data_IF_246956286135
#
_entry.id   IF_246956286135
#
_cell.length_a   1.000
_cell.length_b   1.000
_cell.length_c   1.000
_cell.angle_alpha   90.00
_cell.angle_beta   90.00
_cell.angle_gamma   90.00
#
_symmetry.space_group_name_H-M   'P 1'
#
loop_
_entity.id
_entity.type
_entity.pdbx_description
1 polymer ?
#
# COMPACT_ATOMS: atom_id res chain seq x y z
N UNK A 1 -9.45 9.68 -10.73
CA UNK A 1 -8.85 8.33 -10.39
C UNK A 1 -7.65 8.22 -10.17
N UNK A 2 -7.10 7.42 -9.37
CA UNK A 2 -5.77 7.57 -8.66
C UNK A 2 -4.39 6.51 -8.99
N UNK A 3 -3.29 6.97 -9.64
CA UNK A 3 -2.48 5.95 -10.34
C UNK A 3 -1.39 5.80 -9.43
N UNK A 4 -1.54 4.70 -9.83
CA UNK A 4 -0.22 3.43 -8.80
C UNK A 4 1.14 3.69 -9.70
N UNK A 5 2.10 4.49 -9.29
CA UNK A 5 3.90 3.96 -9.92
C UNK A 5 4.44 3.29 -9.13
N UNK A 6 4.46 2.14 -9.71
CA UNK A 6 5.45 0.64 -8.66
C UNK A 6 6.98 1.01 -9.56
N UNK A 7 7.93 1.58 -8.73
CA UNK A 7 8.73 1.46 -9.65
C UNK A 7 10.07 0.02 -8.72
N UNK A 8 10.47 -0.53 -9.76
CA UNK A 8 11.58 -1.79 -9.68
C UNK A 8 12.77 -1.48 -10.16
N UNK A 9 13.66 -1.66 -9.15
CA UNK A 9 14.97 -2.36 -9.57
C UNK A 9 15.13 -3.35 -10.33
N UNK A 10 15.93 -3.42 -11.45
CA UNK A 10 16.02 -4.88 -12.06
C UNK A 10 16.38 -5.96 -11.76
N UNK A 11 17.05 -6.02 -10.64
CA UNK A 11 16.94 -7.37 -9.94
C UNK A 11 16.30 -7.79 -8.85
N UNK A 12 15.55 -6.92 -8.80
CA UNK A 12 13.91 -7.63 -8.53
C UNK A 12 12.89 -7.81 -9.04
N UNK A 13 12.87 -7.58 -10.04
CA UNK A 13 11.70 -8.14 -11.27
C UNK A 13 10.98 -9.29 -11.15
N UNK A 14 12.47 -10.73 -10.62
CA UNK A 14 11.92 -11.66 -10.67
C UNK A 14 10.76 -11.79 -9.49
N UNK A 15 10.71 -11.20 -8.50
CA UNK A 15 10.20 -11.25 -7.09
C UNK A 15 8.80 -10.53 -7.55
N UNK A 16 8.06 -10.46 -8.66
CA UNK A 16 7.78 -9.82 -9.07
C UNK A 16 6.93 -10.18 -10.65
N UNK A 17 7.35 -11.74 -11.21
CA UNK A 17 6.62 -12.26 -12.06
C UNK A 17 5.34 -12.61 -12.41
N UNK A 18 4.86 -12.46 -10.98
CA UNK A 18 3.09 -12.29 -10.72
C UNK A 18 2.29 -11.00 -11.85
N UNK A 19 3.17 -10.06 -11.95
CA UNK A 19 2.72 -8.92 -12.58
C UNK A 19 2.86 -9.48 -14.28
N UNK A 20 3.23 -9.93 -14.78
CA UNK A 20 3.16 -10.95 -16.08
C UNK A 20 1.81 -11.00 -16.28
N UNK A 21 0.72 -11.75 -15.54
CA UNK A 21 -0.41 -12.19 -16.06
C UNK A 21 -1.47 -10.37 -16.17
N UNK A 22 -1.11 -9.52 -15.52
CA UNK A 22 -1.65 -7.92 -15.92
C UNK A 22 -0.75 -7.36 -16.91
N UNK A 23 -0.69 -7.41 -17.79
CA UNK A 23 0.29 -6.58 -18.31
C UNK A 23 -0.13 -4.95 -18.24
N UNK A 24 0.43 -4.02 -17.69
CA UNK A 24 0.55 -2.72 -17.99
C UNK A 24 1.53 -1.48 -18.71
N UNK A 25 1.24 -0.13 -18.73
CA UNK A 25 2.58 0.42 -19.17
C UNK A 25 3.67 0.65 -18.21
N UNK A 26 4.47 0.63 -19.15
CA UNK A 26 5.89 0.55 -18.33
C UNK A 26 6.47 1.13 -18.75
N UNK A 27 7.76 2.11 -18.01
CA UNK A 27 8.41 3.29 -18.71
C UNK A 27 10.08 2.44 -17.94
N UNK A 28 11.50 2.83 -18.49
CA UNK A 28 12.72 2.33 -17.91
C UNK A 28 13.74 3.16 -17.71
N UNK A 29 14.25 3.93 -16.51
CA UNK A 29 14.98 4.46 -16.48
C UNK A 29 16.38 3.79 -16.17
N UNK A 30 17.88 3.70 -16.72
CA UNK A 30 18.59 3.02 -16.08
C UNK A 30 18.01 1.66 -15.69
N UNK A 31 18.60 0.94 -14.69
CA UNK A 31 18.15 0.40 -13.62
C UNK A 31 17.01 -0.17 -13.12
N UNK A 32 16.04 0.57 -12.91
CA UNK A 32 14.65 0.87 -12.89
C UNK A 32 13.73 0.69 -14.11
N UNK A 33 12.56 0.12 -13.49
CA UNK A 33 11.25 -0.28 -14.31
C UNK A 33 10.72 0.78 -13.72
N UNK A 34 9.16 1.36 -14.32
CA UNK A 34 7.95 1.89 -13.66
C UNK A 34 7.02 1.24 -14.06
N UNK A 35 6.05 0.93 -13.71
CA UNK A 35 4.62 -0.20 -14.29
C UNK A 35 4.16 0.71 -13.65
N UNK A 36 2.93 1.22 -14.39
CA UNK A 36 1.56 2.24 -13.95
C UNK A 36 0.60 1.69 -13.64
N UNK A 37 -0.04 1.71 -12.93
CA UNK A 37 -1.76 1.03 -12.55
C UNK A 37 -2.55 1.95 -12.24
N UNK A 38 -3.76 2.02 -12.44
CA UNK A 38 -5.29 2.48 -11.94
C UNK A 38 -5.14 1.83 -10.60
N UNK A 39 -5.49 3.05 -9.87
CA UNK A 39 -5.84 1.87 -8.12
C UNK A 39 -7.13 1.83 -8.13
N UNK A 40 -7.91 0.43 -7.32
CA UNK A 40 -9.26 0.09 -7.40
C UNK A 40 -10.14 1.30 -6.33
N UNK A 41 -10.73 1.50 -6.70
CA UNK A 41 -11.97 2.31 -6.00
C UNK A 41 -12.03 1.92 -4.42
N UNK A 42 -11.86 2.75 -3.35
CA UNK A 42 -11.73 2.01 -1.91
C UNK A 42 -10.67 1.53 -1.18
N UNK A 43 -9.70 1.18 -1.87
CA UNK A 43 -8.20 1.21 -1.94
C UNK A 43 -7.69 2.49 -1.33
N UNK A 44 -6.68 2.47 -0.02
CA UNK A 44 -6.52 3.54 0.12
C UNK A 44 -4.89 3.37 0.72
N UNK A 45 -4.12 3.17 -0.14
CA UNK A 45 -2.61 3.00 -0.50
C UNK A 45 -2.28 4.50 -0.16
N UNK A 46 -0.80 4.60 0.93
CA UNK A 46 0.49 5.52 0.34
C UNK A 46 1.05 5.00 0.09
N UNK A 47 1.70 6.37 -0.18
CA UNK A 47 3.23 6.39 -0.85
C UNK A 47 4.10 6.23 0.38
N UNK A 48 4.94 5.52 -0.41
CA UNK A 48 6.10 4.68 0.40
C UNK A 48 6.99 3.51 -0.03
N UNK A 49 8.55 3.84 0.19
CA UNK A 49 9.62 3.09 -0.23
C UNK A 49 10.06 2.02 0.85
N UNK A 50 10.30 0.48 0.13
CA UNK A 50 10.64 -0.49 0.70
C UNK A 50 12.05 -1.20 0.12
N UNK A 51 12.84 -1.23 0.59
CA UNK A 51 14.30 -2.07 0.08
C UNK A 51 14.62 -1.38 -1.16
N UNK A 52 14.14 -0.30 -1.73
CA UNK A 52 14.36 0.33 -3.19
C UNK A 52 12.87 -0.29 -4.13
N UNK A 53 12.44 -0.71 -3.52
CA UNK A 53 10.96 -0.42 -4.05
C UNK A 53 10.21 0.71 -3.69
N UNK A 54 9.66 1.22 -4.64
CA UNK A 54 9.22 2.62 -4.35
C UNK A 54 7.53 2.73 -5.04
N UNK A 55 6.95 3.09 -4.24
CA UNK A 55 5.60 2.94 -4.95
C UNK A 55 5.21 4.63 -4.47
N UNK A 56 4.48 5.21 -5.16
CA UNK A 56 3.92 6.51 -5.33
C UNK A 56 2.83 7.06 -6.25
N UNK A 57 1.88 7.70 -5.52
CA UNK A 57 0.58 7.83 -6.08
C UNK A 57 0.32 8.86 -6.31
N UNK A 58 -0.29 9.19 -7.47
CA UNK A 58 -0.58 10.72 -8.11
C UNK A 58 -2.00 10.40 -9.12
N UNK A 59 -2.60 11.76 -8.99
CA UNK A 59 -3.65 12.24 -9.57
C UNK A 59 -3.78 12.68 -11.10
N UNK A 60 -2.60 12.85 -11.23
CA UNK A 60 -2.23 13.96 -12.64
C UNK A 60 -1.21 13.49 -13.41
N UNK A 61 -1.21 13.53 -14.83
CA UNK A 61 -0.33 12.88 -15.61
C UNK A 61 1.39 13.24 -15.01
N UNK A 62 1.91 12.46 -15.76
CA UNK A 62 3.30 12.23 -15.19
C UNK A 62 4.54 13.05 -15.60
N UNK A 63 5.12 13.35 -14.98
CA UNK A 63 6.44 14.14 -15.55
C UNK A 63 7.51 12.68 -15.59
N UNK A 64 7.87 12.84 -16.98
CA UNK A 64 8.97 11.45 -17.66
C UNK A 64 9.84 12.00 -18.16
N UNK A 65 10.17 12.91 -17.02
CA UNK A 65 11.89 13.33 -17.65
C UNK A 65 13.00 12.14 -17.28
N UNK A 66 13.66 11.69 -18.27
CA UNK A 66 14.36 10.60 -17.90
C UNK A 66 13.94 9.19 -17.95
N UNK A 67 12.54 9.10 -18.31
CA UNK A 67 12.03 7.77 -18.33
C UNK A 67 11.73 7.55 -20.09
N UNK A 68 12.17 6.03 -20.52
CA UNK A 68 12.27 6.15 -21.38
C UNK A 68 10.88 4.85 -21.57
N UNK A 69 9.88 5.24 -22.56
CA UNK A 69 8.85 4.24 -22.21
C UNK A 69 9.14 2.84 -23.30
N UNK A 70 9.14 1.28 -22.60
CA UNK A 70 9.21 0.07 -23.44
C UNK A 70 8.64 -0.90 -23.01
N UNK A 71 7.23 -0.35 -22.95
CA UNK A 71 5.70 -0.85 -23.38
C UNK A 71 4.89 -0.07 -23.34
N UNK A 72 4.58 0.43 -24.37
CA UNK A 72 3.35 1.29 -25.00
C UNK A 72 1.91 0.22 -24.86
N UNK A 73 1.25 -0.01 -23.55
CA UNK A 73 0.27 -0.66 -23.55
C UNK A 73 -0.91 0.15 -22.60
N UNK A 74 -2.06 0.15 -22.94
CA UNK A 74 -3.18 0.89 -21.69
C UNK A 74 -2.55 0.49 -20.27
N UNK A 75 -3.13 1.88 -19.55
CA UNK A 75 -2.50 1.41 -18.73
C UNK A 75 -4.45 0.35 -17.74
N UNK A 76 -3.37 -0.67 -16.78
CA UNK A 76 -4.04 -1.54 -16.37
C UNK A 76 -4.88 -1.07 -14.94
N UNK A 77 -5.69 -2.06 -14.96
CA UNK A 77 -6.35 -1.69 -12.86
C UNK A 77 -5.28 -2.68 -12.17
N UNK A 78 -4.80 -1.91 -11.36
CA UNK A 78 -3.71 -2.92 -10.28
C UNK A 78 -4.54 -4.42 -9.69
N UNK A 79 -3.74 -5.65 -9.82
CA UNK A 79 -4.55 -7.15 -9.29
C UNK A 79 -4.96 -7.29 -7.98
N UNK A 80 -5.54 -7.58 -7.54
CA UNK A 80 -5.69 -7.75 -5.98
C UNK A 80 -4.69 -8.50 -5.44
N UNK A 81 -4.04 -9.15 -6.31
CA UNK A 81 -2.43 -9.77 -5.54
C UNK A 81 -1.31 -8.65 -5.87
N UNK A 82 -1.25 -8.04 -6.69
CA UNK A 82 -0.46 -6.45 -6.77
C UNK A 82 -0.66 -6.06 -4.82
N UNK A 83 -2.16 -5.51 -5.26
CA UNK A 83 -2.72 -4.92 -3.72
C UNK A 83 -2.69 -5.14 -2.44
N UNK A 84 -2.53 -6.64 -2.61
CA UNK A 84 -1.66 -7.68 -1.19
C UNK A 84 -0.70 -7.34 -1.22
N UNK A 85 0.40 -7.33 -1.76
CA UNK A 85 2.15 -7.51 -2.12
C UNK A 85 2.37 -6.44 -1.52
N UNK A 86 1.55 -4.89 -1.93
CA UNK A 86 1.94 -3.41 -1.80
C UNK A 86 1.61 -3.08 -0.81
N UNK A 87 0.38 -3.38 0.22
CA UNK A 87 -0.13 -3.04 1.58
C UNK A 87 0.78 -4.35 2.37
N UNK A 88 0.92 -5.20 2.13
CA UNK A 88 1.91 -6.19 3.12
C UNK A 88 3.28 -5.21 3.05
N UNK A 89 3.91 -4.35 2.36
CA UNK A 89 5.16 -3.75 1.77
C UNK A 89 5.11 -2.16 3.01
N UNK A 90 3.97 -2.17 2.49
CA UNK A 90 3.48 -0.56 3.43
C UNK A 90 3.41 -0.94 5.09
N UNK A 91 2.80 -2.02 5.44
CA UNK A 91 2.82 -2.60 6.92
C UNK A 91 4.14 -2.53 7.43
N UNK A 92 4.70 -3.26 6.64
CA UNK A 92 6.34 -3.78 7.29
C UNK A 92 6.86 -1.90 7.32
N UNK A 93 6.65 -1.22 6.30
CA UNK A 93 7.66 0.08 5.94
C UNK A 93 6.95 1.08 7.49
N UNK A 94 5.68 0.94 7.97
CA UNK A 94 4.86 1.87 9.39
C UNK A 94 5.66 0.97 10.06
N UNK A 95 5.81 -0.23 10.19
CA UNK A 95 5.99 -1.00 11.72
C UNK A 95 7.80 -0.64 12.07
N UNK A 96 8.34 -0.25 11.00
CA UNK A 96 10.01 0.16 11.01
C UNK A 96 9.60 1.91 11.88
N UNK A 97 8.72 2.42 10.99
CA UNK A 97 8.28 3.62 11.45
C UNK A 97 7.81 3.74 12.97
N UNK A 98 7.48 3.03 13.25
CA UNK A 98 6.47 2.79 14.45
C UNK A 98 7.76 3.51 15.73
N UNK A 99 7.56 4.80 15.99
CA UNK A 99 7.99 5.23 16.77
C UNK A 99 7.43 6.08 18.45
N UNK A 100 6.04 5.99 18.46
CA UNK A 100 5.42 6.42 19.81
C UNK A 100 5.67 7.37 20.36
N UNK A 101 5.97 8.76 19.52
CA UNK A 101 5.71 9.86 20.13
C UNK A 101 4.48 10.36 20.53
N UNK A 102 3.31 9.95 20.72
CA UNK A 102 2.42 10.03 20.30
C UNK A 102 1.89 11.22 19.09
N UNK A 103 0.22 11.49 18.85
CA UNK A 103 -0.21 12.31 17.97
C UNK A 103 -0.60 14.05 18.39
N UNK A 104 -0.03 14.62 17.55
CA UNK A 104 -0.64 16.38 17.78
C UNK A 104 -1.99 16.49 16.78
N UNK A 105 -2.56 16.43 17.76
CA UNK A 105 -4.43 17.26 17.04
C UNK A 105 -4.27 18.57 16.48
N UNK A 106 -3.93 18.75 15.01
CA UNK A 106 -3.82 19.88 14.19
C UNK A 106 -4.44 19.32 13.28
N UNK A 107 -4.69 20.62 12.17
CA UNK A 107 -5.65 21.10 10.93
C UNK A 107 -6.56 19.35 10.66
N UNK A 108 -6.29 18.70 9.94
CA UNK A 108 -7.12 18.03 9.18
C UNK A 108 -7.54 16.62 10.48
N UNK A 109 -6.40 16.80 11.34
CA UNK A 109 -7.16 15.14 12.48
C UNK A 109 -7.82 15.77 13.44
N UNK A 110 -7.44 17.24 13.75
CA UNK A 110 -8.55 17.95 14.94
C UNK A 110 -10.08 17.75 14.06
N UNK A 111 -10.04 18.28 12.52
CA UNK A 111 -11.32 18.38 11.73
C UNK A 111 -11.50 16.65 12.28
N UNK A 112 -10.81 15.56 11.62
CA UNK A 112 -11.20 14.30 11.37
C UNK A 112 -12.17 14.17 12.77
N UNK A 113 -11.13 13.69 13.73
CA UNK A 113 -12.04 13.91 15.10
C UNK A 113 -13.67 14.37 15.67
N UNK A 114 -13.28 15.84 15.29
CA UNK A 114 -14.61 16.62 15.37
C UNK A 114 -15.77 16.20 15.06
N UNK A 115 -15.85 16.14 13.16
CA UNK A 115 -16.59 15.59 12.29
C UNK A 115 -16.93 14.22 12.45
N UNK A 116 -15.94 13.27 12.52
CA UNK A 116 -16.17 11.92 12.56
C UNK A 116 -15.55 11.76 11.35
N UNK A 117 -15.82 10.11 11.07
CA UNK A 117 -15.33 9.34 9.83
C UNK A 117 -16.72 8.80 9.08
N UNK A 118 -16.00 9.10 7.35
CA UNK A 118 -17.16 8.63 6.68
C UNK A 118 -16.61 7.99 5.33
N UNK A 119 -15.17 7.57 5.46
CA UNK A 119 -14.68 7.05 4.17
C UNK A 119 -13.96 5.84 4.51
N UNK A 120 -13.44 5.00 3.99
CA UNK A 120 -12.52 4.05 3.62
C UNK A 120 -11.40 4.68 4.17
N UNK A 121 -10.85 5.63 3.01
CA UNK A 121 -9.42 6.37 2.93
C UNK A 121 -9.47 7.06 4.63
N UNK A 122 -10.23 7.83 4.96
CA UNK A 122 -10.28 8.61 6.53
C UNK A 122 -9.70 7.44 7.11
N UNK A 123 -10.75 5.99 7.19
CA UNK A 123 -10.56 4.90 8.38
C UNK A 123 -9.14 4.04 8.39
N UNK A 124 -8.71 4.31 7.06
CA UNK A 124 -7.38 3.30 6.64
C UNK A 124 -6.15 4.61 7.52
N UNK A 125 -6.44 6.15 6.71
CA UNK A 125 -5.17 7.25 7.56
C UNK A 125 -5.35 7.17 9.01
N UNK A 126 -6.74 7.46 9.19
CA UNK A 126 -6.44 7.32 10.55
C UNK A 126 -6.02 6.02 11.47
N UNK A 127 -6.10 4.59 11.01
CA UNK A 127 -5.70 3.72 11.56
C UNK A 127 -4.04 3.32 11.68
N UNK A 128 -3.60 4.14 10.36
CA UNK A 128 -2.14 3.85 10.11
C UNK A 128 -1.64 5.17 10.75
N UNK A 129 -1.73 6.57 10.92
CA UNK A 129 -1.24 7.27 11.52
C UNK A 129 -0.90 6.91 13.35
N UNK A 130 -2.18 6.58 13.73
CA UNK A 130 -2.07 5.96 15.11
C UNK A 130 -1.38 4.98 15.31
N UNK A 131 -1.30 4.11 14.61
CA UNK A 131 -0.49 2.66 14.56
C UNK A 131 1.25 3.41 14.54
N UNK A 132 1.36 4.17 13.38
CA UNK A 132 2.74 5.19 13.57
C UNK A 132 3.19 5.57 15.00
N UNK A 133 2.52 6.12 15.68
CA UNK A 133 1.96 7.07 16.45
C UNK A 133 2.58 6.43 18.47
N UNK A 134 2.38 5.02 17.40
CA UNK A 134 2.38 4.14 19.01
C UNK A 134 1.02 3.55 20.01
N UNK A 135 0.17 3.96 19.39
CA UNK A 135 -1.22 3.90 19.65
C UNK A 135 -1.65 2.36 20.26
N UNK A 136 -1.95 1.61 21.17
CA UNK A 136 -2.37 0.32 21.22
C UNK A 136 -3.72 0.00 20.05
N UNK A 137 -3.80 -1.36 19.79
CA UNK A 137 -5.20 -1.75 19.01
C UNK A 137 -6.23 -1.57 20.02
N UNK A 138 -6.44 -1.12 21.12
CA UNK A 138 -7.75 -1.17 21.53
C UNK A 138 -7.63 0.61 22.04
N UNK A 139 -6.79 1.03 21.93
CA UNK A 139 -6.89 2.55 21.49
C UNK A 139 -7.54 3.10 20.36
N UNK A 140 -7.12 2.06 19.43
CA UNK A 140 -7.91 2.68 18.33
C UNK A 140 -9.01 1.91 17.94
N UNK A 141 -9.35 1.23 18.49
CA UNK A 141 -10.60 0.39 18.71
C UNK A 141 -11.48 1.78 19.41
N UNK A 142 -11.22 2.17 20.48
CA UNK A 142 -11.91 3.13 20.96
C UNK A 142 -12.38 4.45 20.22
N UNK A 143 -11.16 4.64 19.96
CA UNK A 143 -11.07 6.28 19.26
C UNK A 143 -11.90 6.00 17.77
N UNK A 144 -11.81 4.55 17.28
CA UNK A 144 -12.94 4.83 16.05
C UNK A 144 -14.44 4.54 16.60
N UNK A 145 -14.45 3.43 17.05
CA UNK A 145 -16.14 3.38 17.76
C UNK A 145 -16.51 4.83 18.01
N UNK A 146 -16.09 5.59 18.98
CA UNK A 146 -16.02 7.12 19.26
C UNK A 146 -16.32 7.90 18.10
N UNK A 147 -16.04 7.97 16.84
CA UNK A 147 -15.76 9.29 15.74
C UNK A 147 -16.66 8.54 14.95
N UNK A 148 -16.95 7.63 14.69
CA UNK A 148 -17.27 6.99 13.49
C UNK A 148 -18.41 7.02 13.37
N UNK A 149 -19.30 7.28 11.87
CA UNK A 149 -20.41 8.04 11.51
C UNK A 149 -20.96 6.47 10.77
N UNK A 150 -20.34 5.63 10.33
CA UNK A 150 -20.97 4.80 9.45
C UNK A 150 -20.58 3.61 10.02
N UNK A 151 -21.12 2.67 9.98
CA UNK A 151 -21.43 1.41 10.67
C UNK A 151 -20.61 -0.01 9.74
N UNK A 152 -20.64 0.41 8.53
CA UNK A 152 -20.86 0.05 7.69
C UNK A 152 -18.83 -0.24 7.36
N UNK A 153 -18.34 0.69 7.72
CA UNK A 153 -17.01 0.73 7.86
C UNK A 153 -16.55 -0.05 8.82
N UNK A 154 -16.76 -0.61 9.88
CA UNK A 154 -16.67 -1.40 11.04
C UNK A 154 -15.33 -2.71 10.21
N UNK A 155 -15.98 -2.96 8.83
CA UNK A 155 -15.25 -4.26 8.42
C UNK A 155 -13.75 -4.11 7.81
N UNK A 156 -13.78 -3.05 7.59
CA UNK A 156 -13.13 -2.37 6.51
C UNK A 156 -11.96 -1.46 7.63
N UNK A 157 -12.42 -1.25 8.50
CA UNK A 157 -11.48 -0.99 9.79
C UNK A 157 -11.01 -1.98 10.36
N UNK A 158 -11.07 -3.51 10.93
CA UNK A 158 -10.85 -4.61 10.86
C UNK A 158 -9.74 -4.86 10.20
N UNK A 159 -10.10 -5.35 8.61
CA UNK A 159 -9.39 -5.74 7.86
C UNK A 159 -7.91 -5.20 7.77
N UNK A 160 -8.42 -3.33 7.97
CA UNK A 160 -6.72 -2.79 7.98
C UNK A 160 -6.22 -2.45 9.03
N UNK A 161 -6.57 -2.63 10.64
CA UNK A 161 -6.63 -2.82 11.71
C UNK A 161 -5.52 -4.15 11.59
N UNK A 162 -6.24 -5.06 11.41
CA UNK A 162 -5.36 -6.65 11.56
C UNK A 162 -4.07 -6.97 10.65
N UNK A 163 -3.93 -5.78 9.71
CA UNK A 163 -2.78 -5.96 8.52
C UNK A 163 -2.23 -5.36 9.31
N UNK A 164 -2.10 -4.56 10.20
CA UNK A 164 -0.92 -3.53 11.27
C UNK A 164 -0.69 -3.85 12.34
N UNK A 165 -1.66 -4.47 12.99
CA UNK A 165 -2.01 -4.38 14.66
C UNK A 165 -1.49 -6.20 14.94
N UNK A 166 -1.82 -7.17 14.17
CA UNK A 166 -1.44 -8.82 14.27
C UNK A 166 -0.14 -8.41 13.76
N UNK A 167 0.71 -8.41 14.28
CA UNK A 167 2.32 -8.79 14.34
C UNK A 167 2.19 -9.84 13.05
N UNK A 168 1.99 -9.63 11.59
CA UNK A 168 2.67 -10.08 9.85
C UNK A 168 4.26 -10.03 9.92
N UNK A 169 5.13 -11.25 10.69
CA UNK A 169 6.05 -11.14 10.45
C UNK A 169 6.32 -11.60 9.04
N UNK A 170 6.34 -10.67 8.16
CA UNK A 170 6.28 -10.61 6.45
C UNK A 170 7.86 -11.34 6.52
N UNK A 171 7.98 -12.98 6.66
CA UNK A 171 8.86 -13.80 5.77
C UNK A 171 8.73 -13.48 5.01
N UNK A 172 9.43 -12.83 4.25
CA UNK A 172 10.28 -12.93 2.50
C UNK A 172 10.72 -13.31 1.72
N UNK A 173 11.04 -14.61 2.54
CA UNK A 173 12.12 -15.98 2.15
C UNK A 173 10.85 -16.97 1.69
N UNK A 174 9.56 -16.90 2.43
CA UNK A 174 8.57 -18.33 2.43
C UNK A 174 7.75 -17.95 0.81
N UNK A 175 6.96 -17.08 1.16
CA UNK A 175 6.64 -16.27 -0.13
C UNK A 175 7.05 -16.92 -1.61
N UNK A 176 8.12 -16.54 -1.69
CA UNK A 176 8.97 -16.47 -2.81
C UNK A 176 9.41 -17.81 -3.14
N UNK A 177 10.02 -18.77 -1.90
CA UNK A 177 10.27 -20.04 -1.78
C UNK A 177 9.17 -21.10 -2.31
N UNK A 178 7.84 -20.76 -2.32
CA UNK A 178 6.54 -21.13 -2.53
C UNK A 178 6.59 -21.57 -3.67
N UNK A 179 6.61 -19.74 -4.13
CA UNK A 179 6.38 -19.60 -5.82
C UNK A 179 7.40 -19.95 -6.76
N UNK A 180 8.96 -19.68 -6.39
CA UNK A 180 9.91 -20.57 -7.59
C UNK A 180 9.95 -21.73 -7.38
N UNK A 181 9.69 -22.42 -5.85
CA UNK A 181 9.51 -24.15 -5.82
C UNK A 181 7.94 -25.22 -6.53
N UNK A 182 6.76 -23.74 -7.09
CA UNK A 182 6.04 -24.65 -7.59
C UNK A 182 6.18 -24.30 -9.13
N UNK A 183 7.36 -23.20 -9.71
CA UNK A 183 7.32 -23.03 -11.11
C UNK A 183 8.13 -24.05 -11.78
N UNK A 184 9.12 -25.06 -10.43
CA UNK A 184 10.19 -25.68 -10.88
C UNK A 184 9.97 -27.25 -10.67
N UNK A 185 9.18 -27.59 -9.65
CA UNK A 185 8.51 -28.45 -10.18
C UNK A 185 7.27 -28.88 -10.75
N UNK A 186 6.66 -28.31 -11.22
CA UNK A 186 5.61 -27.89 -12.83
C UNK A 186 6.35 -28.31 -13.79
N UNK A 187 6.28 -30.29 -13.97
CA UNK A 187 5.80 -30.39 -14.97
C UNK A 187 4.49 -30.73 -15.34
#
# INVERSE_FOLDING_TARGET
MRLIDLTLPTQKLPLFSFLKSKPTRVFKNGNFYKFIYYEPVGEALTTFSHEGIYLSLRNEKMDLEGWELVRDIQIALASPELLKVLENMEANTLSKNRQGFGLELKDWIFNLICNGIYTKNETATLVRLLFVNGYSFEQVVDLFTAITKRKELASYFIEVSNRLYKEVEFEYHRQFKTNCENELDGK
#
